data_IF_118034469552
#
_entry.id   IF_118034469552
#
_cell.length_a   1.000
_cell.length_b   1.000
_cell.length_c   1.000
_cell.angle_alpha   90.00
_cell.angle_beta   90.00
_cell.angle_gamma   90.00
#
_symmetry.space_group_name_H-M   'P 1'
#
loop_
_entity.id
_entity.type
_entity.pdbx_description
1 polymer ?
#
# COMPACT_ATOMS: atom_id res chain seq x y z
N UNK A 1 -31.27 -8.36 -4.89
CA UNK A 1 -29.88 -7.83 -3.70
C UNK A 1 -29.22 -8.22 -4.75
N UNK A 2 -28.16 -7.42 -4.99
CA UNK A 2 -26.82 -7.97 -5.41
C UNK A 2 -26.16 -8.84 -4.64
N UNK A 3 -25.16 -9.80 -5.15
CA UNK A 3 -24.83 -10.89 -4.14
C UNK A 3 -22.87 -10.52 -4.48
N UNK A 4 -22.11 -10.20 -3.97
CA UNK A 4 -20.81 -10.70 -3.80
C UNK A 4 -19.98 -11.60 -3.06
N UNK A 5 -19.48 -11.87 -4.10
CA UNK A 5 -17.57 -13.12 -2.71
C UNK A 5 -16.89 -11.90 -1.84
N UNK A 6 -16.61 -12.29 -0.71
CA UNK A 6 -15.31 -12.03 -0.04
C UNK A 6 -14.29 -12.80 0.09
N UNK A 7 -13.25 -13.27 -0.05
CA UNK A 7 -12.20 -14.06 0.12
C UNK A 7 -11.02 -13.34 0.52
N UNK A 8 -11.17 -13.96 2.14
CA UNK A 8 -10.15 -13.10 3.31
C UNK A 8 -10.80 -12.44 4.09
N UNK A 9 -11.55 -13.20 5.27
CA UNK A 9 -11.73 -12.12 6.00
C UNK A 9 -10.30 -11.68 7.50
N UNK A 10 -9.61 -11.11 7.22
CA UNK A 10 -8.67 -10.55 7.81
C UNK A 10 -9.03 -9.11 8.23
N UNK A 11 -8.55 -8.27 9.17
CA UNK A 11 -8.50 -6.86 9.30
C UNK A 11 -9.34 -6.41 8.20
N UNK A 12 -8.36 -6.12 7.01
CA UNK A 12 -8.91 -5.05 5.88
C UNK A 12 -10.47 -5.94 5.13
N UNK A 13 -10.54 -7.28 5.24
CA UNK A 13 -11.38 -7.90 4.26
C UNK A 13 -13.05 -7.49 5.21
N UNK A 14 -12.67 -8.05 6.57
CA UNK A 14 -13.69 -7.73 7.48
C UNK A 14 -14.18 -6.33 7.35
N UNK A 15 -13.90 -5.09 7.41
CA UNK A 15 -13.95 -3.36 6.97
C UNK A 15 -14.94 -3.82 5.34
N UNK A 16 -13.93 -4.18 4.77
CA UNK A 16 -14.80 -4.09 3.26
C UNK A 16 -16.14 -4.81 3.13
N UNK A 17 -16.23 -6.00 3.79
CA UNK A 17 -17.48 -6.68 4.41
C UNK A 17 -18.49 -5.85 5.03
N UNK A 18 -18.46 -5.28 6.35
CA UNK A 18 -18.91 -4.38 6.64
C UNK A 18 -18.98 -2.88 5.73
N UNK A 19 -18.62 -2.64 4.93
CA UNK A 19 -18.88 -1.76 3.70
C UNK A 19 -19.91 -2.06 2.83
N UNK A 20 -19.62 -3.20 2.31
CA UNK A 20 -20.61 -3.50 1.39
C UNK A 20 -21.45 -3.65 1.80
N UNK A 21 -22.10 -4.66 3.24
CA UNK A 21 -23.47 -4.73 3.93
C UNK A 21 -23.96 -3.22 3.95
N UNK A 22 -23.09 -2.07 4.63
CA UNK A 22 -24.00 -0.72 4.57
C UNK A 22 -24.10 -0.29 3.36
N UNK A 23 -23.81 -0.94 1.88
CA UNK A 23 -24.26 -0.38 0.83
C UNK A 23 -25.16 -1.75 0.46
N UNK A 24 -25.92 -2.00 1.35
CA UNK A 24 -27.13 -3.59 1.16
C UNK A 24 -26.55 -4.18 -0.01
N UNK A 25 -25.45 -4.74 0.16
CA UNK A 25 -25.10 -6.11 -0.57
C UNK A 25 -25.02 -7.24 0.03
N UNK A 26 -25.73 -8.42 -0.39
CA UNK A 26 -25.42 -9.79 0.38
C UNK A 26 -23.87 -10.09 0.05
N UNK A 27 -23.61 -10.59 0.81
CA UNK A 27 -21.79 -11.15 1.05
C UNK A 27 -21.81 -12.73 1.42
N UNK A 28 -20.71 -13.45 0.80
CA UNK A 28 -20.71 -14.93 0.84
C UNK A 28 -19.43 -14.65 1.20
N UNK A 29 -18.94 -14.93 2.18
CA UNK A 29 -17.51 -15.04 2.66
C UNK A 29 -16.92 -16.22 3.03
N UNK A 30 -15.41 -16.25 2.79
CA UNK A 30 -14.74 -17.53 3.10
C UNK A 30 -13.46 -16.85 3.61
N UNK A 31 -13.08 -17.92 4.24
CA UNK A 31 -11.44 -17.23 4.72
C UNK A 31 -10.83 -18.93 5.45
N UNK A 32 -9.52 -19.15 5.32
CA UNK A 32 -8.61 -20.62 5.17
C UNK A 32 -9.64 -20.89 6.69
N UNK A 33 -9.08 -19.83 7.67
CA UNK A 33 -9.70 -20.25 9.06
C UNK A 33 -11.17 -19.96 9.08
N UNK A 34 -11.89 -21.09 8.97
CA UNK A 34 -13.52 -20.62 8.64
C UNK A 34 -14.14 -20.02 10.16
N UNK A 35 -13.48 -19.85 11.25
CA UNK A 35 -13.85 -19.21 12.44
C UNK A 35 -14.06 -17.57 12.34
N UNK A 36 -13.25 -17.35 11.19
CA UNK A 36 -13.35 -15.73 10.86
C UNK A 36 -14.33 -15.34 10.17
N UNK A 37 -14.92 -16.27 9.49
CA UNK A 37 -16.05 -15.94 8.25
C UNK A 37 -17.33 -15.95 9.13
N UNK A 38 -17.16 -17.16 10.20
CA UNK A 38 -18.05 -17.49 11.23
C UNK A 38 -18.59 -16.62 11.89
N UNK A 39 -17.63 -15.59 12.37
CA UNK A 39 -17.90 -14.72 13.34
C UNK A 39 -18.72 -13.49 12.81
N UNK A 40 -18.27 -13.60 11.47
CA UNK A 40 -18.66 -12.15 10.54
C UNK A 40 -20.38 -12.43 10.30
N UNK A 41 -20.82 -13.71 9.85
CA UNK A 41 -22.28 -14.14 9.46
C UNK A 41 -23.05 -14.46 11.08
N UNK A 42 -22.28 -14.63 11.99
CA UNK A 42 -23.07 -14.96 12.90
C UNK A 42 -23.57 -13.13 13.75
N UNK A 43 -22.81 -12.11 13.28
CA UNK A 43 -23.56 -10.35 13.55
C UNK A 43 -23.88 -9.88 12.30
N UNK A 44 -23.99 -10.53 11.48
CA UNK A 44 -24.99 -9.86 10.20
C UNK A 44 -25.56 -11.03 9.49
N UNK A 45 -26.89 -10.98 9.20
CA UNK A 45 -28.08 -12.09 8.70
C UNK A 45 -27.36 -12.16 7.03
N UNK A 46 -26.66 -10.89 6.53
CA UNK A 46 -26.34 -10.36 5.18
C UNK A 46 -25.49 -11.30 4.75
N UNK A 47 -24.18 -11.49 5.66
CA UNK A 47 -23.01 -12.51 5.54
C UNK A 47 -23.44 -14.16 5.61
N UNK A 48 -23.11 -14.54 4.86
CA UNK A 48 -22.89 -15.95 4.46
C UNK A 48 -21.76 -16.90 4.96
N UNK A 49 -21.40 -17.54 5.76
CA UNK A 49 -19.88 -17.98 5.87
C UNK A 49 -19.56 -19.22 5.13
N UNK A 50 -19.15 -19.44 4.02
CA UNK A 50 -19.17 -20.22 3.48
C UNK A 50 -18.01 -21.21 3.75
N UNK A 51 -17.68 -22.98 3.63
CA UNK A 51 -17.33 -23.73 4.01
C UNK A 51 -16.02 -23.59 3.28
N UNK A 52 -16.57 -23.60 1.56
CA UNK A 52 -15.33 -23.24 0.68
C UNK A 52 -15.26 -22.67 -0.02
N UNK A 53 -13.92 -21.79 -0.96
CA UNK A 53 -13.99 -20.98 -1.52
C UNK A 53 -15.22 -21.00 -3.32
N UNK A 54 -15.04 -22.37 -3.93
CA UNK A 54 -16.16 -23.20 -4.82
C UNK A 54 -17.36 -22.63 -4.12
N UNK A 55 -17.91 -22.49 -2.85
CA UNK A 55 -19.23 -22.46 -2.61
C UNK A 55 -19.28 -20.58 -2.03
N UNK A 56 -18.44 -20.36 -2.05
CA UNK A 56 -18.39 -18.39 -1.68
C UNK A 56 -18.78 -17.89 -3.07
N UNK A 57 -17.98 -18.42 -4.05
CA UNK A 57 -18.18 -17.50 -5.54
C UNK A 57 -19.51 -17.92 -6.05
N UNK A 58 -19.85 -18.77 -5.89
CA UNK A 58 -21.31 -19.52 -6.64
C UNK A 58 -22.81 -18.18 -6.41
N UNK A 59 -22.65 -17.97 -7.62
CA UNK A 59 -24.07 -16.69 -7.76
C UNK A 59 -23.04 -15.44 -7.78
N UNK A 60 -22.10 -14.96 -7.42
CA UNK A 60 -21.51 -13.65 -6.71
C UNK A 60 -21.77 -13.08 -7.81
N UNK A 61 -21.78 -11.85 -7.82
CA UNK A 61 -21.35 -10.79 -9.50
C UNK A 61 -20.17 -10.19 -9.32
N UNK A 62 -19.52 -10.43 -8.77
CA UNK A 62 -17.94 -9.54 -8.49
C UNK A 62 -17.82 -10.67 -6.75
N UNK A 63 -15.84 -10.53 -7.15
CA UNK A 63 -15.32 -11.73 -6.46
C UNK A 63 -14.03 -11.41 -5.80
N UNK A 64 -14.17 -10.58 -4.46
CA UNK A 64 -13.14 -9.43 -3.83
C UNK A 64 -12.62 -10.46 -3.15
N UNK A 65 -11.10 -10.45 -3.31
CA UNK A 65 -9.86 -10.66 -2.40
C UNK A 65 -8.80 -9.93 -1.57
N UNK A 66 -8.69 -10.53 -0.08
CA UNK A 66 -8.04 -9.51 0.58
C UNK A 66 -7.39 -10.35 0.96
N UNK A 67 -5.74 -11.22 1.09
CA UNK A 67 -5.56 -12.21 1.31
C UNK A 67 -3.83 -11.68 1.67
N UNK A 68 -2.84 -12.09 2.08
CA UNK A 68 -1.37 -12.48 2.13
C UNK A 68 -0.53 -11.54 1.42
N UNK A 69 -0.28 -12.57 0.08
CA UNK A 69 0.23 -12.63 -0.70
C UNK A 69 0.24 -13.19 -2.44
N UNK A 70 0.80 -13.20 -3.04
CA UNK A 70 0.91 -13.73 -4.35
C UNK A 70 0.64 -14.96 -4.17
N UNK A 71 1.46 -15.81 -3.56
CA UNK A 71 0.90 -17.48 -3.34
C UNK A 71 -0.44 -17.71 -2.82
N UNK A 72 -1.19 -16.65 -1.80
CA UNK A 72 -2.31 -17.02 -1.37
C UNK A 72 -3.15 -16.51 -2.37
N UNK A 73 -3.26 -15.35 -3.25
CA UNK A 73 -4.07 -15.63 -4.00
C UNK A 73 -3.99 -16.60 -5.19
N UNK A 74 -3.20 -16.56 -6.14
CA UNK A 74 -2.95 -18.19 -6.93
C UNK A 74 -3.48 -19.39 -6.14
N UNK A 75 -3.28 -19.78 -4.87
CA UNK A 75 -3.75 -20.91 -4.00
C UNK A 75 -4.98 -20.86 -4.12
N UNK A 76 -5.79 -19.49 -3.93
CA UNK A 76 -7.32 -19.19 -3.60
C UNK A 76 -7.78 -19.36 -5.09
N UNK A 77 -7.56 -18.61 -5.98
CA UNK A 77 -8.04 -18.72 -7.52
C UNK A 77 -7.83 -20.03 -8.47
N UNK A 78 -6.45 -20.58 -8.38
CA UNK A 78 -6.64 -21.34 -9.31
C UNK A 78 -7.33 -22.57 -9.66
N UNK A 79 -7.77 -23.09 -8.40
CA UNK A 79 -9.21 -24.14 -8.30
C UNK A 79 -10.08 -23.60 -8.37
N UNK A 80 -10.33 -22.36 -9.03
CA UNK A 80 -11.82 -22.24 -9.55
C UNK A 80 -11.87 -21.81 -10.90
N UNK A 81 -10.47 -21.95 -11.47
CA UNK A 81 -10.61 -22.42 -13.26
C UNK A 81 -11.90 -23.53 -13.84
N UNK A 82 -12.32 -22.45 -13.99
CA UNK A 82 -13.90 -23.34 -15.00
C UNK A 82 -15.12 -23.04 -14.23
N UNK A 83 -15.02 -22.95 -12.41
CA UNK A 83 -15.70 -22.42 -11.73
C UNK A 83 -16.43 -20.98 -11.20
N UNK A 84 -15.72 -20.11 -11.63
CA UNK A 84 -16.32 -18.81 -11.65
C UNK A 84 -17.79 -18.75 -12.63
N UNK A 85 -18.56 -17.73 -11.65
CA UNK A 85 -20.30 -17.35 -12.62
C UNK A 85 -19.39 -16.77 -14.02
N UNK A 86 -20.21 -17.23 -15.09
CA UNK A 86 -20.28 -16.39 -16.52
C UNK A 86 -20.48 -14.65 -16.56
N UNK A 87 -19.50 -14.16 -16.31
CA UNK A 87 -19.30 -12.75 -16.25
C UNK A 87 -19.21 -11.76 -15.06
N UNK A 88 -18.85 -12.49 -13.72
CA UNK A 88 -18.28 -12.46 -12.96
C UNK A 88 -16.73 -11.69 -12.73
N UNK A 89 -16.97 -10.81 -12.03
CA UNK A 89 -15.58 -10.34 -11.96
C UNK A 89 -14.87 -10.28 -10.64
N UNK A 90 -13.24 -11.03 -10.66
CA UNK A 90 -12.45 -11.16 -10.13
C UNK A 90 -11.85 -9.27 -9.50
N UNK A 91 -12.02 -9.37 -8.11
CA UNK A 91 -11.57 -8.15 -7.78
C UNK A 91 -10.19 -8.47 -6.74
N UNK A 92 -8.78 -8.16 -6.96
CA UNK A 92 -7.88 -8.61 -6.27
C UNK A 92 -7.42 -6.83 -5.60
N UNK A 93 -7.80 -6.82 -3.94
CA UNK A 93 -7.26 -5.80 -2.95
C UNK A 93 -5.69 -6.36 -2.58
N UNK A 94 -5.51 -7.65 -2.72
CA UNK A 94 -4.29 -7.96 -1.79
C UNK A 94 -3.04 -7.20 -2.69
N UNK A 95 -1.83 -6.89 -1.32
CA UNK A 95 -0.82 -6.19 -1.76
C UNK A 95 0.34 -7.81 -2.42
N UNK A 96 0.51 -7.39 -3.17
CA UNK A 96 1.07 -8.23 -4.50
C UNK A 96 2.48 -7.52 -4.99
N UNK A 97 3.14 -8.25 -5.61
CA UNK A 97 4.20 -7.99 -6.54
C UNK A 97 3.85 -7.57 -8.30
N UNK A 98 4.71 -6.54 -8.23
CA UNK A 98 4.37 -6.19 -9.88
C UNK A 98 4.43 -7.07 -10.98
N UNK A 99 5.02 -8.05 -11.37
CA UNK A 99 4.91 -8.66 -12.44
C UNK A 99 4.46 -9.65 -11.82
N UNK A 100 4.35 -10.39 -10.93
CA UNK A 100 3.42 -11.47 -10.98
C UNK A 100 1.83 -11.31 -10.82
N UNK A 101 1.91 -9.93 -10.50
CA UNK A 101 0.35 -9.39 -10.60
C UNK A 101 -0.28 -9.25 -12.02
N UNK A 102 0.90 -8.98 -12.67
CA UNK A 102 0.92 -8.73 -14.76
C UNK A 102 0.37 -10.09 -15.00
N UNK A 103 1.27 -11.07 -14.54
CA UNK A 103 0.98 -12.65 -15.65
C UNK A 103 -0.32 -12.85 -14.87
N UNK A 104 -0.65 -12.90 -13.98
CA UNK A 104 -2.26 -12.91 -13.28
C UNK A 104 -3.21 -12.42 -13.98
N UNK A 105 -3.24 -11.00 -14.12
CA UNK A 105 -4.38 -10.39 -14.39
C UNK A 105 -4.54 -10.94 -16.03
N UNK A 106 -3.04 -11.22 -17.27
CA UNK A 106 -2.96 -11.95 -18.56
C UNK A 106 -3.42 -13.24 -18.40
N UNK A 107 -2.98 -14.13 -17.39
CA UNK A 107 -3.41 -15.51 -17.31
C UNK A 107 -4.81 -15.60 -17.13
N UNK A 108 -5.69 -14.93 -16.42
CA UNK A 108 -6.69 -14.99 -16.02
C UNK A 108 -8.18 -14.37 -17.28
N UNK A 109 -7.39 -13.29 -17.78
CA UNK A 109 -8.03 -12.48 -18.97
C UNK A 109 -8.38 -13.79 -20.02
N UNK A 110 -6.66 -14.53 -20.06
CA UNK A 110 -6.80 -15.55 -21.47
C UNK A 110 -7.97 -16.92 -21.10
N UNK A 111 -8.35 -16.58 -19.99
CA UNK A 111 -9.39 -17.93 -19.44
C UNK A 111 -10.52 -17.14 -19.63
N UNK A 112 -10.85 -16.00 -19.97
CA UNK A 112 -12.37 -15.13 -20.44
C UNK A 112 -13.01 -14.81 -18.91
N UNK A 113 -12.01 -14.31 -17.79
CA UNK A 113 -12.37 -13.92 -16.35
C UNK A 113 -11.73 -12.57 -16.44
N UNK A 114 -12.85 -11.56 -15.83
CA UNK A 114 -12.78 -10.33 -15.59
C UNK A 114 -11.62 -9.77 -14.62
N UNK A 115 -10.84 -10.24 -14.43
CA UNK A 115 -9.76 -10.18 -13.39
C UNK A 115 -8.74 -8.46 -13.19
N UNK A 116 -9.01 -8.03 -12.51
CA UNK A 116 -8.48 -6.73 -12.24
C UNK A 116 -7.99 -6.29 -10.94
N UNK A 117 -6.51 -5.35 -10.43
CA UNK A 117 -6.24 -5.70 -9.51
C UNK A 117 -6.23 -4.19 -8.96
N UNK A 118 -6.92 -4.26 -7.45
CA UNK A 118 -7.10 -2.97 -6.84
C UNK A 118 -7.08 -2.39 -5.87
N UNK A 119 -5.61 -2.64 -5.42
CA UNK A 119 -5.11 -1.94 -3.78
C UNK A 119 -5.01 -1.12 -3.19
N UNK A 120 -4.59 -0.93 -1.84
CA UNK A 120 -5.61 0.05 -1.33
C UNK A 120 -4.63 1.22 -0.39
N UNK A 121 -5.06 1.89 -0.01
CA UNK A 121 -4.46 2.95 0.86
C UNK A 121 -5.12 3.38 1.99
N UNK A 122 -5.24 2.15 2.32
CA UNK A 122 -7.00 2.13 3.92
C UNK A 122 -6.19 1.83 5.54
N UNK A 123 -6.61 2.06 6.26
CA UNK A 123 -6.53 0.80 7.77
C UNK A 123 -7.58 0.53 7.76
N UNK A 124 -8.15 -0.67 8.64
CA UNK A 124 -9.45 -1.18 8.29
C UNK A 124 -10.34 -0.52 8.66
N UNK A 125 -10.80 0.59 9.34
CA UNK A 125 -11.54 1.85 9.69
C UNK A 125 -11.87 2.39 8.02
N UNK A 126 -11.05 2.59 7.87
CA UNK A 126 -11.24 3.61 6.38
C UNK A 126 -12.34 2.32 5.59
N UNK A 127 -11.83 1.00 5.49
CA UNK A 127 -12.08 -0.02 4.53
C UNK A 127 -13.83 -0.18 5.12
N UNK A 128 -14.17 0.34 6.24
CA UNK A 128 -15.71 0.01 6.75
C UNK A 128 -16.44 0.93 6.58
N UNK A 129 -15.67 2.08 6.79
CA UNK A 129 -15.94 3.58 6.37
C UNK A 129 -16.62 3.85 5.00
N UNK A 130 -15.82 3.10 4.00
CA UNK A 130 -15.65 3.74 3.10
C UNK A 130 -14.72 4.65 2.35
N UNK A 131 -13.62 4.88 3.24
CA UNK A 131 -12.40 6.45 2.96
C UNK A 131 -11.35 5.63 2.57
N UNK A 132 -9.93 6.67 2.43
CA UNK A 132 -9.19 6.40 2.12
C UNK A 132 -9.15 5.88 0.32
N UNK A 133 -7.98 5.74 0.17
CA UNK A 133 -7.48 5.43 -1.81
C UNK A 133 -7.33 4.33 -2.01
N UNK A 134 -8.30 3.81 -3.19
CA UNK A 134 -8.31 2.58 -3.79
C UNK A 134 -7.61 3.02 -5.23
N UNK A 135 -6.68 2.14 -5.62
CA UNK A 135 -5.93 2.51 -7.18
C UNK A 135 -6.75 1.19 -7.98
N UNK A 136 -6.53 1.63 -9.00
CA UNK A 136 -6.64 0.55 -10.48
C UNK A 136 -5.98 1.00 -11.38
N UNK A 137 -5.64 -0.07 -12.18
CA UNK A 137 -5.11 -0.10 -13.72
C UNK A 137 -5.29 -1.30 -14.21
N UNK A 138 -5.21 -1.17 -15.53
CA UNK A 138 -5.15 -1.99 -16.20
C UNK A 138 -6.35 -1.74 -17.47
N UNK A 139 -7.44 -2.59 -18.29
CA UNK A 139 -8.17 -1.93 -19.49
C UNK A 139 -9.08 -0.95 -18.78
N UNK A 140 -9.16 0.34 -20.07
CA UNK A 140 -10.09 1.61 -19.06
C UNK A 140 -11.31 0.32 -19.09
N UNK A 141 -11.86 -0.12 -19.91
CA UNK A 141 -13.17 -0.22 -20.69
C UNK A 141 -13.75 -1.26 -18.62
N UNK A 142 -12.49 -2.03 -18.35
CA UNK A 142 -12.87 -2.87 -17.17
C UNK A 142 -13.21 -1.52 -16.16
N UNK A 143 -12.18 -0.75 -15.98
CA UNK A 143 -11.81 0.34 -14.70
C UNK A 143 -13.73 1.10 -14.90
N UNK A 144 -13.86 1.43 -16.06
CA UNK A 144 -15.04 1.92 -16.14
C UNK A 144 -16.34 1.35 -15.83
N UNK A 145 -16.41 0.14 -16.17
CA UNK A 145 -17.31 -1.00 -15.87
C UNK A 145 -17.46 -1.01 -14.20
N UNK A 146 -16.40 -0.92 -13.49
CA UNK A 146 -16.45 -1.21 -12.10
C UNK A 146 -16.43 -0.37 -11.18
N UNK A 147 -15.81 1.35 -12.00
CA UNK A 147 -16.22 1.91 -11.30
C UNK A 147 -17.29 2.86 -10.44
N UNK A 148 -18.60 2.31 -10.73
CA UNK A 148 -19.92 2.51 -9.72
C UNK A 148 -19.74 2.00 -8.60
N UNK A 149 -19.08 0.50 -8.33
CA UNK A 149 -19.04 -0.37 -7.91
C UNK A 149 -18.15 -0.61 -6.75
N UNK A 150 -16.65 0.38 -7.30
CA UNK A 150 -15.64 0.04 -6.46
C UNK A 150 -15.83 1.84 -5.63
N UNK A 151 -16.35 2.67 -6.06
CA UNK A 151 -16.09 4.28 -6.04
C UNK A 151 -17.19 4.15 -4.07
N UNK A 152 -18.61 2.97 -3.93
CA UNK A 152 -19.02 3.08 -2.67
C UNK A 152 -18.11 2.28 -1.89
N UNK A 153 -16.86 1.99 -1.84
CA UNK A 153 -15.88 1.29 -1.07
C UNK A 153 -14.80 1.92 -0.56
N UNK A 154 -14.43 2.70 -1.18
CA UNK A 154 -13.56 4.19 -0.70
C UNK A 154 -13.53 5.30 -0.95
N UNK A 155 -13.07 6.45 -0.17
CA UNK A 155 -13.34 7.66 -0.71
C UNK A 155 -13.25 8.35 -1.79
N UNK A 156 -11.64 7.84 -2.21
CA UNK A 156 -11.31 7.67 -3.89
C UNK A 156 -11.15 7.02 -4.80
N UNK A 157 -11.13 6.40 -5.83
CA UNK A 157 -10.84 5.54 -6.63
C UNK A 157 -10.07 6.06 -7.88
N UNK A 158 -8.52 6.01 -7.81
CA UNK A 158 -7.27 6.55 -9.03
C UNK A 158 -7.20 5.31 -9.83
N UNK A 159 -7.70 5.58 -10.91
CA UNK A 159 -6.95 5.03 -12.45
C UNK A 159 -5.42 5.70 -12.83
N UNK A 160 -4.82 4.55 -12.88
CA UNK A 160 -3.10 4.65 -12.81
C UNK A 160 -2.62 4.69 -14.31
N UNK A 161 -3.54 4.03 -15.29
CA UNK A 161 -3.39 4.08 -16.61
C UNK A 161 -3.61 2.69 -17.34
N UNK A 162 -3.58 2.10 -18.43
CA UNK A 162 -3.85 0.80 -18.75
C UNK A 162 -2.61 -0.26 -19.01
N UNK A 163 -1.71 -0.01 -18.14
CA UNK A 163 -0.63 -0.97 -17.50
C UNK A 163 -1.49 -2.11 -16.26
N UNK A 164 -1.62 -2.93 -16.75
CA UNK A 164 -2.38 -4.01 -15.25
C UNK A 164 -1.28 -4.13 -13.99
N UNK A 165 -0.56 -3.85 -14.34
CA UNK A 165 0.88 -3.97 -12.82
C UNK A 165 1.32 -2.53 -12.19
N UNK A 166 0.29 -1.47 -12.95
CA UNK A 166 1.25 -0.03 -12.08
C UNK A 166 0.18 -0.12 -11.17
N UNK A 167 -1.07 -0.34 -10.62
CA UNK A 167 -1.53 -0.26 -9.27
C UNK A 167 -0.67 -1.16 -8.51
N UNK A 168 -0.65 -2.68 -8.45
CA UNK A 168 0.71 -3.10 -7.62
C UNK A 168 2.28 -1.87 -7.50
N UNK A 169 2.52 -1.57 -8.63
CA UNK A 169 3.68 -0.90 -8.12
C UNK A 169 3.64 0.36 -7.55
N UNK A 170 2.40 1.14 -7.82
CA UNK A 170 2.29 2.32 -6.82
C UNK A 170 2.02 2.16 -5.09
N UNK A 171 0.83 0.65 -4.92
CA UNK A 171 1.36 0.08 -3.75
C UNK A 171 2.58 0.15 -3.28
N UNK A 172 3.56 -0.35 -3.53
CA UNK A 172 4.96 -0.87 -3.14
C UNK A 172 5.17 0.73 -3.16
N UNK A 173 5.64 1.78 -4.09
CA UNK A 173 5.61 3.48 -3.59
C UNK A 173 5.56 3.67 -2.43
N UNK A 174 4.21 3.74 -2.40
CA UNK A 174 3.47 4.10 -1.15
C UNK A 174 4.05 3.20 -0.10
N UNK A 175 4.19 1.90 -0.09
CA UNK A 175 3.99 1.53 1.30
C UNK A 175 5.83 1.35 1.90
N UNK A 176 6.59 1.79 0.60
CA UNK A 176 7.85 1.93 0.83
C UNK A 176 8.51 3.33 1.90
N UNK A 177 7.33 4.57 1.18
CA UNK A 177 7.51 5.77 1.87
C UNK A 177 6.82 5.52 3.62
N UNK A 178 5.77 5.08 3.56
CA UNK A 178 5.25 4.49 4.91
C UNK A 178 5.95 4.24 5.90
N UNK A 179 6.36 2.95 5.61
CA UNK A 179 7.93 1.94 6.00
C UNK A 179 9.35 2.91 6.75
N UNK A 180 9.31 3.88 5.66
CA UNK A 180 10.30 4.53 5.74
C UNK A 180 10.36 5.59 6.63
N UNK A 181 9.30 6.62 6.82
CA UNK A 181 8.72 6.82 7.79
C UNK A 181 8.99 6.35 9.10
N UNK A 182 8.30 5.38 9.28
CA UNK A 182 8.33 4.40 11.04
C UNK A 182 10.01 4.09 10.81
N UNK A 183 10.58 4.18 9.94
CA UNK A 183 12.29 3.49 10.17
C UNK A 183 12.70 4.67 10.68
N UNK A 184 12.56 6.40 10.51
CA UNK A 184 12.86 7.52 10.66
C UNK A 184 12.36 7.90 12.16
N UNK A 185 11.17 7.73 12.09
CA UNK A 185 10.44 7.91 13.45
C UNK A 185 11.31 6.87 14.80
N UNK A 186 11.39 5.65 14.31
CA UNK A 186 12.09 5.43 14.92
C UNK A 186 13.74 5.49 15.37
N UNK A 187 14.67 6.25 14.49
CA UNK A 187 15.56 7.01 15.18
C UNK A 187 15.48 8.36 15.58
N UNK A 188 14.57 8.84 15.64
CA UNK A 188 14.10 9.63 16.28
C UNK A 188 13.72 9.69 17.95
N UNK A 189 13.48 8.33 18.24
CA UNK A 189 13.07 8.06 19.41
C UNK A 189 14.62 7.34 20.11
N UNK A 190 15.11 7.06 19.24
CA UNK A 190 16.44 6.20 19.94
C UNK A 190 17.62 7.68 19.65
N UNK A 191 17.38 8.61 19.06
CA UNK A 191 18.02 10.04 19.18
C UNK A 191 17.42 10.21 20.40
N UNK A 192 16.64 10.48 20.67
CA UNK A 192 15.96 11.10 21.72
C UNK A 192 16.45 10.99 23.58
N UNK A 193 16.37 9.45 23.33
CA UNK A 193 16.85 8.51 24.31
C UNK A 193 18.34 8.68 24.35
N UNK A 194 18.90 9.01 23.74
CA UNK A 194 20.48 9.48 23.79
C UNK A 194 20.74 10.17 24.18
N UNK A 195 19.57 11.47 24.45
CA UNK A 195 20.12 12.68 24.54
C UNK A 195 19.42 12.97 26.04
N UNK A 196 18.70 11.91 26.36
CA UNK A 196 17.65 12.35 27.47
C UNK A 196 16.52 13.14 27.71
N UNK A 197 15.93 13.05 26.16
CA UNK A 197 14.73 13.73 26.40
C UNK A 197 13.91 12.23 26.11
N UNK A 198 12.52 12.41 26.99
CA UNK A 198 11.34 11.67 27.01
C UNK A 198 10.94 11.39 25.11
N UNK A 199 9.92 10.26 24.83
CA UNK A 199 9.89 10.03 23.50
C UNK A 199 8.60 10.84 22.88
N UNK A 200 7.77 10.89 24.09
CA UNK A 200 6.35 11.80 23.82
C UNK A 200 7.12 13.23 23.75
N UNK A 201 7.66 13.65 24.47
CA UNK A 201 8.21 14.99 24.11
C UNK A 201 8.91 15.41 22.75
N UNK A 202 9.68 14.41 22.65
CA UNK A 202 10.58 14.16 21.21
C UNK A 202 9.29 14.07 20.01
N UNK A 203 8.51 13.50 19.95
CA UNK A 203 7.47 13.57 19.07
C UNK A 203 6.40 14.29 18.80
N UNK A 204 6.45 15.27 20.07
CA UNK A 204 5.47 16.62 19.93
C UNK A 204 5.79 17.50 18.97
N UNK A 205 6.84 17.83 18.15
CA UNK A 205 7.64 18.25 17.42
C UNK A 205 6.74 18.15 16.35
N UNK A 206 6.14 16.87 15.76
CA UNK A 206 5.17 16.87 14.77
C UNK A 206 3.58 17.24 14.74
N UNK A 207 3.32 17.63 15.99
CA UNK A 207 2.18 18.43 16.06
C UNK A 207 2.32 20.37 15.76
N UNK A 208 3.54 20.33 15.14
CA UNK A 208 3.98 21.82 14.55
C UNK A 208 4.94 21.53 13.31
N UNK A 209 5.31 20.81 13.23
CA UNK A 209 6.20 20.56 11.80
C UNK A 209 6.32 19.15 11.28
N UNK A 210 5.32 19.40 9.93
CA UNK A 210 4.93 18.37 9.26
C UNK A 210 5.73 18.22 7.88
N UNK A 211 6.98 17.32 8.28
CA UNK A 211 7.76 17.37 6.92
C UNK A 211 7.18 16.61 5.72
N UNK A 212 6.15 15.85 5.98
CA UNK A 212 5.32 15.50 4.74
C UNK A 212 5.12 16.47 3.89
N UNK A 213 4.60 17.89 4.46
CA UNK A 213 4.20 18.61 2.96
C UNK A 213 5.59 19.04 1.80
N UNK A 214 6.40 18.30 1.96
CA UNK A 214 7.71 18.78 1.27
C UNK A 214 7.93 17.53 0.30
N UNK A 215 7.00 16.39 0.56
CA UNK A 215 7.26 15.12 -0.67
C UNK A 215 6.84 15.04 -1.89
N UNK A 216 5.56 16.27 -2.27
CA UNK A 216 5.91 16.57 -3.77
C UNK A 216 6.53 17.77 -4.75
N UNK A 217 7.24 18.55 -3.51
CA UNK A 217 8.23 18.97 -4.16
C UNK A 217 9.72 18.39 -4.15
N UNK A 218 9.86 17.87 -2.93
CA UNK A 218 11.22 17.02 -2.79
C UNK A 218 11.12 15.95 -4.38
N UNK A 219 10.13 15.62 -3.99
CA UNK A 219 10.29 14.38 -5.56
C UNK A 219 10.14 14.71 -6.96
N UNK A 220 9.48 16.30 -7.12
CA UNK A 220 10.01 16.68 -8.65
C UNK A 220 11.37 17.01 -8.26
N UNK A 221 11.90 17.56 -7.77
CA UNK A 221 13.05 17.66 -7.86
C UNK A 221 14.16 17.00 -8.04
N UNK A 222 14.09 15.55 -7.58
CA UNK A 222 14.37 13.95 -7.67
C UNK A 222 14.00 13.98 -9.38
N UNK A 223 12.98 14.03 -9.65
CA UNK A 223 12.66 13.55 -10.68
C UNK A 223 12.80 14.80 -11.85
N UNK A 224 13.17 16.13 -11.87
CA UNK A 224 13.44 16.85 -12.69
C UNK A 224 15.15 16.96 -12.71
N UNK A 225 15.99 16.12 -11.85
CA UNK A 225 17.49 16.42 -12.07
C UNK A 225 17.84 17.91 -11.76
N UNK A 226 17.06 18.62 -11.36
CA UNK A 226 17.32 20.22 -11.34
C UNK A 226 17.70 20.25 -9.85
N UNK A 227 18.88 20.26 -9.38
CA UNK A 227 19.88 20.39 -7.94
C UNK A 227 19.96 21.63 -8.33
N UNK A 228 20.18 22.67 -8.48
CA UNK A 228 20.34 23.99 -8.51
C UNK A 228 19.73 24.85 -8.74
N UNK A 229 19.46 25.86 -7.73
CA UNK A 229 19.87 26.36 -6.61
C UNK A 229 19.15 25.73 -5.57
N UNK A 230 20.04 25.10 -4.62
CA UNK A 230 20.15 23.98 -3.31
C UNK A 230 19.13 24.74 -2.71
N UNK A 231 18.29 23.88 -2.11
CA UNK A 231 17.10 24.45 -0.60
C UNK A 231 18.03 23.98 0.51
N UNK A 232 18.83 23.04 0.23
CA UNK A 232 19.67 22.14 1.70
C UNK A 232 20.82 21.43 0.68
N UNK A 233 22.06 22.40 0.71
CA UNK A 233 23.23 21.66 0.70
C UNK A 233 23.75 20.25 1.02
N UNK A 234 24.12 19.05 0.44
CA UNK A 234 24.50 17.96 0.12
C UNK A 234 25.05 17.73 1.48
N UNK A 235 26.28 18.90 1.69
CA UNK A 235 27.15 19.25 2.61
C UNK A 235 27.02 19.36 3.70
N UNK A 236 25.60 20.13 3.71
CA UNK A 236 25.46 20.51 5.54
C UNK A 236 24.27 19.50 5.77
N UNK A 237 23.80 18.58 5.19
CA UNK A 237 23.15 17.43 5.25
C UNK A 237 23.86 16.62 5.60
N UNK A 238 25.00 16.30 5.01
CA UNK A 238 25.60 15.45 5.66
C UNK A 238 26.67 15.48 7.36
N UNK A 239 26.71 16.64 7.15
CA UNK A 239 27.33 17.29 8.55
C UNK A 239 26.02 17.17 9.63
N UNK A 240 25.05 17.52 9.37
CA UNK A 240 23.79 17.34 10.06
C UNK A 240 23.52 15.70 10.17
N UNK A 241 23.75 14.35 9.46
CA UNK A 241 23.62 13.06 9.98
C UNK A 241 24.94 12.67 10.53
N UNK A 242 26.06 13.37 10.58
CA UNK A 242 26.99 13.13 11.19
C UNK A 242 27.06 13.75 12.92
N UNK A 243 26.45 14.82 12.72
CA UNK A 243 25.93 15.03 13.98
C UNK A 243 24.78 14.48 14.97
N UNK A 244 23.63 13.75 14.02
CA UNK A 244 22.84 12.80 14.70
C UNK A 244 23.68 11.68 15.46
N UNK A 245 24.66 11.22 14.14
CA UNK A 245 25.81 9.60 14.89
C UNK A 245 26.03 10.32 15.77
N UNK A 246 26.78 11.26 16.15
CA UNK A 246 27.29 11.15 17.51
C UNK A 246 26.92 12.13 18.38
N UNK A 247 26.01 11.75 18.78
CA UNK A 247 25.06 12.30 19.79
C UNK A 247 24.66 10.91 20.11
N UNK A 248 23.90 9.88 19.10
CA UNK A 248 23.18 9.05 19.44
C UNK A 248 24.41 7.82 20.60
N UNK A 249 26.23 7.97 19.33
CA UNK A 249 26.96 7.12 19.80
C UNK A 249 27.27 7.80 21.72
N UNK A 250 27.38 9.20 22.01
CA UNK A 250 27.57 9.47 23.13
C UNK A 250 26.44 8.87 24.34
N UNK A 251 25.04 8.95 23.44
CA UNK A 251 24.02 8.05 24.82
C UNK A 251 24.15 6.59 24.63
N UNK A 252 24.83 5.97 23.69
CA UNK A 252 25.08 4.40 23.91
C UNK A 252 24.07 3.68 22.66
N UNK A 253 23.49 4.72 21.53
CA UNK A 253 22.16 4.30 20.62
C UNK A 253 22.74 4.40 19.43
N UNK A 254 22.31 3.55 18.36
CA UNK A 254 22.54 3.37 17.31
C UNK A 254 21.48 3.22 16.41
N UNK A 255 21.34 4.23 15.42
CA UNK A 255 20.31 4.63 14.71
C UNK A 255 20.45 3.61 13.60
N UNK A 256 19.05 3.51 12.36
CA UNK A 256 19.37 2.67 12.08
C UNK A 256 19.14 2.98 10.24
N UNK A 257 18.76 3.89 9.74
CA UNK A 257 18.56 5.15 9.14
C UNK A 257 19.52 5.87 8.52
N UNK A 258 20.18 6.81 9.09
CA UNK A 258 20.95 7.11 9.04
C UNK A 258 22.04 6.98 8.37
N UNK A 259 23.02 6.13 8.80
CA UNK A 259 24.30 5.54 8.28
C UNK A 259 23.78 5.41 7.13
N UNK A 260 22.69 4.64 6.34
CA UNK A 260 22.64 4.38 5.33
C UNK A 260 22.15 5.81 4.06
N UNK A 261 21.84 6.99 4.88
CA UNK A 261 21.95 8.16 4.28
C UNK A 261 22.89 8.53 4.10
N UNK A 262 24.10 8.38 5.33
CA UNK A 262 25.25 9.25 5.04
C UNK A 262 26.02 8.93 3.95
N UNK A 263 25.94 7.44 4.08
CA UNK A 263 26.99 6.93 2.73
C UNK A 263 26.44 7.22 1.44
N UNK A 264 24.98 7.37 0.71
CA UNK A 264 24.31 7.85 0.03
C UNK A 264 25.13 9.69 -0.44
N UNK A 265 25.16 10.08 0.64
CA UNK A 265 25.49 11.54 0.88
C UNK A 265 27.11 11.49 0.42
N UNK A 266 28.07 10.66 1.58
CA UNK A 266 29.35 10.67 1.36
C UNK A 266 29.58 10.72 -0.10
N UNK A 267 28.91 9.19 -0.76
CA UNK A 267 28.97 8.97 -2.53
C UNK A 267 28.86 9.94 -3.38
N UNK A 268 28.15 11.70 -3.11
CA UNK A 268 27.25 12.62 -4.07
C UNK A 268 28.94 13.32 -3.64
N UNK A 269 29.09 13.63 -2.78
CA UNK A 269 30.44 14.45 -2.04
C UNK A 269 31.61 14.59 -2.61
N UNK A 270 32.00 12.80 -2.78
CA UNK A 270 32.97 12.55 -3.61
C UNK A 270 32.86 12.37 -5.29
N UNK A 271 32.08 12.67 -5.81
CA UNK A 271 31.52 12.91 -7.11
C UNK A 271 32.13 14.88 -7.21
N UNK A 272 32.04 15.49 -6.12
CA UNK A 272 32.23 16.95 -6.33
C UNK A 272 30.93 17.81 -5.97
N UNK A 273 29.52 17.31 -5.62
CA UNK A 273 28.32 17.53 -5.91
C UNK A 273 28.09 18.08 -4.73
N UNK A 274 29.08 18.30 -3.51
CA UNK A 274 28.65 18.45 -2.07
C UNK A 274 27.56 19.83 -1.82
N UNK A 275 27.71 20.94 -2.98
CA UNK A 275 27.25 22.27 -3.37
C UNK A 275 25.58 21.98 -3.68
N UNK A 276 25.37 21.19 -4.60
CA UNK A 276 24.06 20.72 -4.76
C UNK A 276 23.24 20.45 -3.38
N UNK A 277 21.87 20.41 -4.29
CA UNK A 277 20.91 20.33 -2.97
C UNK A 277 20.72 18.86 -2.89
N UNK A 278 20.78 18.64 -1.59
CA UNK A 278 20.66 16.98 -0.99
C UNK A 278 20.13 15.88 -1.80
N UNK A 279 18.81 16.61 -2.27
CA UNK A 279 18.27 15.31 -3.27
C UNK A 279 19.26 15.04 -4.64
N UNK A 280 19.73 15.39 -5.06
CA UNK A 280 21.38 14.95 -5.82
C UNK A 280 21.61 13.13 -5.20
N UNK A 281 21.92 13.37 -3.45
CA UNK A 281 22.52 12.20 -2.95
C UNK A 281 21.39 11.23 -2.82
N UNK A 282 20.57 11.23 -3.57
CA UNK A 282 19.16 10.15 -3.90
C UNK A 282 19.02 10.22 -4.71
N UNK A 283 19.32 10.40 -6.19
CA UNK A 283 18.75 10.24 -7.54
C UNK A 283 19.42 8.96 -7.80
N UNK A 284 18.53 8.39 -8.82
CA UNK A 284 18.86 7.00 -9.31
C UNK A 284 19.78 7.01 -10.16
N UNK A 285 20.49 6.61 -10.81
CA UNK A 285 21.60 6.21 -11.89
C UNK A 285 20.51 5.98 -12.79
N UNK A 286 20.87 6.82 -14.36
CA UNK A 286 20.21 6.20 -15.55
C UNK A 286 18.64 6.40 -15.31
N UNK A 287 18.15 7.21 -14.33
CA UNK A 287 16.72 7.54 -14.57
C UNK A 287 16.57 8.85 -14.98
#
# INVERSE_FOLDING_TARGET
MTTIAFLGTGLMGTGFIQRARANGLTVRAWNRSAAKAQALAGNDAGVTACATVAEAVRGAERIHLSLSDDASVDAVLEPLAGALPAGAWVVDHTTTAVRPTAERVARWTARGVRCVHAPVFMAPANCAEGTGWMLISGDPARHQALQPALQLMTGSLVYLGPQPERAAAFKLFGNLTLLGILGVLGDVGRLAAAVGIDMKDAFSLFEHFNPGQTLPQRAKRISSGQYTPPSFEMSMARKDLRLMEEEAARGGQTLAMVPALAKLLDEGIARGEGQLDVAAGVRVPGA
#
